data_IF_401286283190
#
_entry.id   IF_401286283190
#
_cell.length_a   1.000
_cell.length_b   1.000
_cell.length_c   1.000
_cell.angle_alpha   90.00
_cell.angle_beta   90.00
_cell.angle_gamma   90.00
#
_symmetry.space_group_name_H-M   'P 1'
#
loop_
_entity.id
_entity.type
_entity.pdbx_description
1 polymer ?
#
# COMPACT_ATOMS: atom_id res chain seq x y z
N UNK A 1 12.01 -3.31 -1.63
CA UNK A 1 11.72 -3.95 -0.41
C UNK A 1 9.88 -3.02 0.40
N UNK A 2 8.81 -3.85 0.62
CA UNK A 2 7.71 -2.97 1.05
C UNK A 2 7.85 -3.31 2.35
N UNK A 3 7.43 -2.61 3.03
CA UNK A 3 7.39 -2.12 4.76
C UNK A 3 6.32 -1.15 5.56
N UNK A 4 5.61 -1.52 6.11
CA UNK A 4 4.62 -0.93 6.62
C UNK A 4 5.42 0.15 7.60
N UNK A 5 4.89 1.38 7.71
CA UNK A 5 5.39 1.90 8.56
C UNK A 5 5.01 2.23 10.39
N UNK A 6 5.28 1.30 11.37
CA UNK A 6 4.78 1.24 12.67
C UNK A 6 4.52 2.57 13.23
N UNK A 7 3.11 3.30 13.31
CA UNK A 7 2.85 4.08 14.26
C UNK A 7 3.65 3.82 15.58
N UNK A 8 4.61 4.80 16.18
CA UNK A 8 5.10 4.43 17.26
C UNK A 8 4.36 5.08 18.32
N UNK A 9 2.90 5.48 18.10
CA UNK A 9 2.17 6.08 19.31
C UNK A 9 0.78 5.09 19.39
N UNK A 10 0.74 4.68 20.51
CA UNK A 10 -0.64 4.16 20.27
C UNK A 10 -1.81 5.32 20.60
N UNK A 11 -2.98 4.36 19.50
CA UNK A 11 -3.97 5.14 19.23
C UNK A 11 -4.97 5.26 20.78
N UNK A 12 -5.32 6.56 21.25
CA UNK A 12 -6.13 6.73 22.19
C UNK A 12 -7.30 7.08 21.64
N UNK A 13 -8.19 5.62 21.44
CA UNK A 13 -9.65 5.61 21.03
C UNK A 13 -10.32 6.05 22.13
N UNK A 14 -10.90 7.39 22.28
CA UNK A 14 -12.28 8.09 22.98
C UNK A 14 -13.11 7.26 23.37
N UNK A 15 -13.64 6.01 23.46
CA UNK A 15 -15.09 5.82 23.63
C UNK A 15 -15.56 6.39 24.82
N UNK A 16 -16.62 7.14 25.05
CA UNK A 16 -17.13 7.46 26.04
C UNK A 16 -17.73 6.04 27.00
N UNK A 17 -17.10 6.30 28.15
CA UNK A 17 -17.47 5.14 29.61
C UNK A 17 -16.98 4.01 29.85
N UNK A 18 -16.26 3.45 29.35
CA UNK A 18 -15.62 2.49 29.99
C UNK A 18 -14.30 2.08 29.67
N UNK A 19 -12.89 2.27 30.31
CA UNK A 19 -11.54 1.89 29.81
C UNK A 19 -11.47 0.56 29.68
N UNK A 20 -12.06 0.14 28.67
CA UNK A 20 -11.67 -1.33 28.08
C UNK A 20 -10.43 -0.81 27.67
N UNK A 21 -9.32 -1.28 27.88
CA UNK A 21 -7.76 -1.28 27.22
C UNK A 21 -7.83 -2.22 26.21
N UNK A 22 -8.09 -1.52 24.80
CA UNK A 22 -7.91 -2.40 23.68
C UNK A 22 -6.78 -3.61 23.63
N UNK A 23 -6.60 -4.61 23.88
CA UNK A 23 -5.12 -5.28 23.54
C UNK A 23 -4.91 -5.27 21.98
N UNK A 24 -4.12 -4.29 21.64
CA UNK A 24 -3.91 -4.29 20.11
C UNK A 24 -2.77 -5.33 19.81
N UNK A 25 -2.67 -6.14 18.92
CA UNK A 25 -1.73 -7.12 18.74
C UNK A 25 -0.21 -6.67 18.48
N UNK A 26 0.96 -7.37 18.84
CA UNK A 26 2.20 -6.36 18.59
C UNK A 26 2.58 -6.22 17.08
N UNK A 27 2.17 -7.48 16.36
CA UNK A 27 2.14 -6.89 15.01
C UNK A 27 1.19 -6.06 14.25
N UNK A 28 0.07 -5.40 15.14
CA UNK A 28 -0.57 -5.28 14.31
C UNK A 28 -0.20 -3.65 13.30
N UNK A 29 -1.10 -3.90 11.99
CA UNK A 29 -0.39 -2.46 11.00
C UNK A 29 -1.47 -1.59 11.39
N UNK A 30 -0.94 -0.33 11.56
CA UNK A 30 -1.79 1.28 12.09
C UNK A 30 -2.21 1.49 10.72
N UNK A 31 -3.51 1.95 10.62
CA UNK A 31 -4.08 2.56 9.33
C UNK A 31 -5.08 3.72 9.57
N UNK A 32 -5.32 4.42 8.68
CA UNK A 32 -6.14 5.41 8.44
C UNK A 32 -7.30 5.34 7.47
N UNK A 33 -8.53 5.33 8.02
CA UNK A 33 -10.15 5.51 7.55
C UNK A 33 -10.37 6.80 7.06
N UNK A 34 -9.95 7.08 5.59
CA UNK A 34 -10.22 8.30 5.35
C UNK A 34 -11.51 8.26 4.22
N UNK A 35 -12.35 8.81 4.23
CA UNK A 35 -13.24 9.31 2.70
C UNK A 35 -13.83 7.16 2.38
N UNK A 36 -14.05 6.67 3.45
CA UNK A 36 -14.87 4.77 3.41
C UNK A 36 -13.45 4.26 2.68
N UNK A 37 -12.13 4.71 2.61
CA UNK A 37 -11.04 3.79 2.08
C UNK A 37 -10.11 3.34 3.56
N UNK A 38 -9.60 2.69 3.73
CA UNK A 38 -8.49 1.99 4.52
C UNK A 38 -6.85 2.80 3.51
N UNK A 39 -6.16 3.56 4.53
CA UNK A 39 -5.00 4.12 3.75
C UNK A 39 -3.95 3.30 4.97
N UNK A 40 -3.06 3.13 4.17
CA UNK A 40 -1.56 2.72 4.69
C UNK A 40 -0.50 3.17 4.78
N UNK A 41 0.06 4.09 5.38
CA UNK A 41 1.18 4.59 5.32
C UNK A 41 2.76 3.30 5.38
N UNK A 42 3.07 3.54 3.93
CA UNK A 42 3.58 2.27 3.48
C UNK A 42 5.19 2.47 2.64
N UNK A 43 6.45 1.87 2.92
CA UNK A 43 7.41 2.40 2.19
C UNK A 43 7.88 1.09 1.12
N UNK A 44 8.12 1.83 -0.23
CA UNK A 44 8.23 0.84 -0.99
C UNK A 44 10.23 1.97 -1.32
N UNK A 45 10.64 0.64 -1.18
CA UNK A 45 12.02 1.12 -0.99
C UNK A 45 12.77 1.63 -0.10
N UNK A 46 12.85 3.39 -1.06
CA UNK A 46 13.30 4.51 -0.41
C UNK A 46 12.05 5.57 0.35
N UNK A 47 10.83 5.24 -0.80
CA UNK A 47 9.80 5.90 -1.32
C UNK A 47 8.99 5.90 -0.13
N UNK A 48 8.42 6.64 0.76
CA UNK A 48 6.99 6.74 1.44
C UNK A 48 6.10 7.05 0.86
N UNK A 49 4.91 6.30 0.68
CA UNK A 49 3.84 7.27 0.15
C UNK A 49 2.51 6.41 0.95
N UNK A 50 1.32 6.68 0.25
CA UNK A 50 -0.20 6.63 1.17
C UNK A 50 -0.61 5.35 0.47
N UNK A 51 -1.34 4.42 0.37
CA UNK A 51 -1.89 3.39 -0.29
C UNK A 51 -2.82 2.99 0.24
N UNK A 52 -3.81 2.78 -0.95
CA UNK A 52 -5.08 2.06 -0.32
C UNK A 52 -5.05 0.90 -0.58
N UNK A 53 -6.07 0.20 0.45
CA UNK A 53 -5.55 -0.81 0.69
C UNK A 53 -7.20 -1.28 -0.09
N UNK A 54 -7.09 -1.91 -1.69
CA UNK A 54 -7.79 -3.00 -2.46
C UNK A 54 -7.99 -3.96 -2.15
N UNK A 55 -9.10 -4.64 -1.80
CA UNK A 55 -9.16 -5.88 -1.86
C UNK A 55 -9.45 -6.54 -3.11
N UNK A 56 -9.96 -5.98 -4.36
CA UNK A 56 -10.18 -5.95 -5.85
C UNK A 56 -8.91 -6.35 -6.90
N UNK A 57 -8.12 -5.28 -6.10
CA UNK A 57 -6.37 -5.02 -6.65
C UNK A 57 -5.98 -6.15 -7.06
N UNK A 58 -5.32 -6.99 -7.53
CA UNK A 58 -4.37 -8.34 -7.93
C UNK A 58 -3.14 -7.89 -7.53
N UNK A 59 -3.25 -6.81 -7.24
CA UNK A 59 -0.87 -6.35 -7.22
C UNK A 59 -1.00 -4.86 -6.96
N UNK A 60 -0.03 -4.34 -6.40
CA UNK A 60 0.20 -2.69 -6.09
C UNK A 60 0.36 -1.94 -6.93
N UNK A 61 -0.54 -1.26 -7.78
CA UNK A 61 -0.76 -0.53 -8.73
C UNK A 61 -0.25 1.20 -8.30
N UNK A 62 0.77 1.83 -8.71
CA UNK A 62 1.19 3.08 -8.77
C UNK A 62 0.70 4.04 -9.67
N UNK A 63 -0.38 5.09 -8.82
CA UNK A 63 -0.26 5.98 -10.24
C UNK A 63 0.97 6.62 -10.56
N UNK A 64 1.05 6.77 -12.09
CA UNK A 64 2.06 7.38 -12.79
C UNK A 64 2.41 8.97 -12.46
N UNK A 65 1.89 9.77 -11.33
CA UNK A 65 2.51 10.93 -10.99
C UNK A 65 3.29 10.73 -9.70
N UNK A 66 2.72 9.54 -8.70
CA UNK A 66 3.64 9.35 -7.63
C UNK A 66 4.91 8.61 -7.91
N UNK A 67 4.86 7.52 -9.78
CA UNK A 67 5.79 7.30 -10.26
C UNK A 67 6.84 8.04 -11.03
N UNK A 68 6.24 9.15 -11.60
CA UNK A 68 7.40 10.06 -11.68
C UNK A 68 8.10 10.93 -11.02
N UNK A 69 7.50 11.48 -10.01
CA UNK A 69 7.81 11.83 -9.08
C UNK A 69 8.62 11.64 -7.53
N UNK A 70 9.07 10.46 -7.81
CA UNK A 70 9.68 9.33 -6.95
C UNK A 70 11.17 8.86 -7.61
N UNK A 71 12.12 9.08 -7.20
CA UNK A 71 13.24 7.97 -8.47
C UNK A 71 13.11 6.63 -7.82
N UNK A 72 12.37 6.02 -8.39
CA UNK A 72 12.92 4.71 -8.22
C UNK A 72 14.07 3.99 -8.89
N UNK A 73 14.47 3.12 -7.94
CA UNK A 73 15.82 2.24 -8.39
C UNK A 73 15.47 1.69 -9.83
N UNK A 74 17.06 1.16 -9.96
CA UNK A 74 16.93 0.06 -11.23
C UNK A 74 15.79 -0.79 -11.18
N UNK A 75 15.03 -0.59 -11.85
CA UNK A 75 13.24 -1.57 -11.85
C UNK A 75 14.09 -2.45 -12.96
N UNK A 76 12.94 -3.20 -13.35
CA UNK A 76 12.81 -4.20 -14.56
C UNK A 76 11.50 -3.81 -14.74
N UNK A 77 11.02 -3.48 -16.43
CA UNK A 77 9.71 -3.08 -16.35
C UNK A 77 9.41 -4.03 -17.60
N UNK A 78 8.43 -4.74 -17.02
CA UNK A 78 7.81 -5.42 -18.81
C UNK A 78 6.59 -4.88 -18.85
N UNK A 79 5.90 -5.04 -20.21
CA UNK A 79 4.33 -4.94 -20.89
C UNK A 79 3.49 -5.81 -20.17
N UNK A 80 2.45 -5.89 -19.78
CA UNK A 80 1.15 -6.65 -19.39
C UNK A 80 0.18 -6.16 -19.88
N UNK A 81 -0.72 -7.11 -20.32
CA UNK A 81 -2.23 -6.63 -20.83
C UNK A 81 -3.07 -6.90 -19.14
N UNK A 82 -3.67 -6.17 -18.93
CA UNK A 82 -4.27 -6.24 -17.37
C UNK A 82 -6.11 -6.30 -18.02
N UNK A 83 -6.33 -7.30 -17.81
CA UNK A 83 -7.56 -8.06 -18.52
C UNK A 83 -8.78 -7.19 -17.26
N UNK A 84 -9.94 -6.81 -18.08
CA UNK A 84 -11.30 -5.97 -17.32
C UNK A 84 -10.63 -4.50 -17.07
N UNK A 85 -9.63 -4.08 -17.51
CA UNK A 85 -9.74 -2.30 -17.49
C UNK A 85 -9.70 -1.96 -18.91
N UNK A 86 -10.43 -0.86 -19.19
CA UNK A 86 -10.71 -0.28 -20.32
C UNK A 86 -11.93 -0.76 -21.80
N UNK A 87 -12.52 -0.36 -22.12
CA UNK A 87 -13.80 -0.36 -23.09
C UNK A 87 -13.53 -1.91 -24.07
N UNK A 88 -12.11 -2.45 -24.64
CA UNK A 88 -12.25 -3.39 -25.08
C UNK A 88 -11.77 -4.50 -24.52
N UNK A 89 -11.49 -4.90 -23.10
CA UNK A 89 -11.34 -6.55 -22.89
C UNK A 89 -9.63 -6.41 -22.17
N UNK A 90 -9.15 -5.27 -22.04
CA UNK A 90 -8.09 -5.49 -21.51
C UNK A 90 -7.31 -3.52 -21.95
N UNK A 91 -6.40 -3.75 -20.63
CA UNK A 91 -5.13 -1.94 -20.92
C UNK A 91 -4.00 -2.45 -21.10
N UNK A 92 -3.13 -2.03 -21.65
CA UNK A 92 -1.54 -2.40 -22.03
C UNK A 92 -1.07 -1.31 -21.01
N UNK A 93 -0.39 -2.29 -19.44
CA UNK A 93 0.47 -1.27 -18.48
C UNK A 93 1.63 -2.04 -18.32
N UNK A 94 2.51 -0.66 -17.91
CA UNK A 94 3.86 -1.38 -17.87
C UNK A 94 3.88 -1.50 -16.23
N UNK A 95 4.31 -2.70 -16.11
CA UNK A 95 4.52 -3.74 -14.66
C UNK A 95 6.13 -3.39 -14.37
N UNK A 96 6.57 -3.20 -13.36
CA UNK A 96 7.39 -2.67 -12.53
C UNK A 96 8.16 -4.31 -11.94
N UNK A 97 8.68 -4.57 -12.15
CA UNK A 97 9.12 -6.06 -11.73
C UNK A 97 10.46 -5.80 -10.95
N UNK A 98 10.07 -6.26 -9.47
CA UNK A 98 11.25 -5.78 -8.33
C UNK A 98 11.74 -7.20 -7.94
N UNK A 99 12.37 -7.67 -7.41
CA UNK A 99 13.31 -8.66 -6.91
C UNK A 99 12.94 -8.28 -5.08
N UNK A 100 11.73 -9.01 -4.68
CA UNK A 100 11.83 -9.27 -3.73
C UNK A 100 11.92 -10.01 -2.78
N UNK A 101 13.41 -9.74 -2.32
CA UNK A 101 14.31 -11.17 -1.48
C UNK A 101 13.73 -11.18 0.06
N UNK A 102 12.53 -12.36 0.40
CA UNK A 102 12.40 -12.53 1.64
C UNK A 102 13.25 -13.19 2.34
N UNK A 103 13.71 -12.24 3.12
CA UNK A 103 14.57 -12.88 4.47
C UNK A 103 14.20 -14.13 5.19
N UNK A 104 14.26 -15.19 5.39
CA UNK A 104 13.77 -15.36 6.62
C UNK A 104 15.02 -15.89 8.10
#
# INVERSE_FOLDING_TARGET
MFSCAIASNPITLNKQGNKDTLNIPHDAIPFNYIRNHISLISKVDSITGNIIFDSGADGLYLDSIFFKNNPFGQFKYISAILPGIGSSGGQKVEVITDKLNFSV
#
